data_IF_818409863075
#
_entry.id   IF_818409863075
#
_cell.length_a   1.000
_cell.length_b   1.000
_cell.length_c   1.000
_cell.angle_alpha   90.00
_cell.angle_beta   90.00
_cell.angle_gamma   90.00
#
_symmetry.space_group_name_H-M   'P 1'
#
loop_
_entity.id
_entity.type
_entity.pdbx_description
1 polymer ?
#
# COMPACT_ATOMS: atom_id res chain seq x y z
N UNK A 1 48.17 -19.39 -10.34
CA UNK A 1 46.58 -20.47 -9.73
C UNK A 1 45.17 -19.59 -10.39
N UNK A 2 45.56 -19.51 -11.77
CA UNK A 2 44.46 -18.38 -12.10
C UNK A 2 43.60 -19.05 -13.73
N UNK A 3 42.92 -20.40 -13.52
CA UNK A 3 42.71 -21.23 -14.48
C UNK A 3 41.30 -21.78 -14.24
N UNK A 4 40.37 -21.55 -13.28
CA UNK A 4 39.52 -21.86 -12.84
C UNK A 4 37.99 -20.85 -13.09
N UNK A 5 38.51 -19.05 -12.82
CA UNK A 5 37.38 -18.59 -13.31
C UNK A 5 36.99 -17.98 -14.88
N UNK A 6 37.61 -18.22 -15.47
CA UNK A 6 37.34 -18.49 -16.90
C UNK A 6 36.21 -19.30 -17.38
N UNK A 7 36.55 -20.58 -16.82
CA UNK A 7 35.57 -21.84 -17.57
C UNK A 7 34.37 -21.52 -16.72
N UNK A 8 34.23 -20.75 -16.00
CA UNK A 8 32.51 -20.88 -15.33
C UNK A 8 31.90 -19.76 -15.87
N UNK A 9 32.32 -18.70 -16.71
CA UNK A 9 32.23 -17.38 -17.34
C UNK A 9 31.70 -18.08 -18.57
N UNK A 10 32.34 -19.15 -19.27
CA UNK A 10 32.32 -19.42 -20.57
C UNK A 10 30.83 -20.64 -20.74
N UNK A 11 31.06 -21.41 -19.36
CA UNK A 11 29.97 -22.43 -19.29
C UNK A 11 28.41 -21.07 -19.11
N UNK A 12 28.44 -20.09 -18.67
CA UNK A 12 27.10 -19.95 -18.60
C UNK A 12 27.02 -19.07 -19.78
N UNK A 13 28.00 -18.44 -20.52
CA UNK A 13 27.41 -17.56 -22.08
C UNK A 13 27.12 -19.20 -22.95
N UNK A 14 27.22 -20.31 -22.38
CA UNK A 14 26.27 -21.35 -23.47
C UNK A 14 25.19 -21.55 -23.04
N UNK A 15 24.61 -21.88 -21.57
CA UNK A 15 23.35 -21.92 -21.71
C UNK A 15 22.78 -20.13 -21.66
N UNK A 16 23.48 -19.15 -22.47
CA UNK A 16 22.59 -18.33 -22.73
C UNK A 16 22.47 -18.16 -24.66
N UNK A 17 22.52 -19.13 -25.43
CA UNK A 17 22.62 -19.27 -26.41
C UNK A 17 21.39 -20.73 -27.06
N UNK A 18 20.66 -20.97 -26.09
CA UNK A 18 19.59 -22.16 -26.11
C UNK A 18 18.21 -21.71 -26.27
N UNK A 19 17.71 -19.92 -26.04
CA UNK A 19 16.87 -19.75 -26.23
C UNK A 19 16.43 -20.04 -28.02
N UNK A 20 15.14 -20.21 -27.94
CA UNK A 20 14.67 -20.50 -29.55
C UNK A 20 14.88 -18.25 -29.95
N UNK A 21 14.74 -18.04 -31.29
CA UNK A 21 14.54 -16.81 -31.63
C UNK A 21 13.67 -15.82 -31.27
N UNK A 22 12.74 -17.15 -31.18
CA UNK A 22 11.33 -17.10 -30.82
C UNK A 22 10.90 -16.34 -29.37
N UNK A 23 11.63 -17.16 -28.30
CA UNK A 23 11.36 -16.84 -27.22
C UNK A 23 12.59 -15.47 -26.73
N UNK A 24 13.66 -15.08 -27.39
CA UNK A 24 13.95 -13.35 -27.34
C UNK A 24 13.06 -12.73 -27.81
N UNK A 25 12.67 -12.72 -28.71
CA UNK A 25 11.35 -11.99 -29.51
C UNK A 25 10.14 -11.72 -28.50
N UNK A 26 9.72 -12.56 -27.75
CA UNK A 26 8.84 -12.12 -26.92
C UNK A 26 9.43 -11.79 -25.74
N UNK A 27 10.80 -11.41 -25.42
CA UNK A 27 11.12 -11.52 -24.30
C UNK A 27 11.57 -9.53 -24.76
N UNK A 28 11.67 -9.87 -25.91
CA UNK A 28 11.97 -8.10 -25.89
C UNK A 28 10.90 -7.33 -26.39
N UNK A 29 9.85 -8.20 -27.00
CA UNK A 29 8.45 -7.42 -26.67
C UNK A 29 7.84 -7.41 -25.36
N UNK A 30 7.79 -8.26 -24.33
CA UNK A 30 7.11 -8.02 -23.44
C UNK A 30 8.31 -7.02 -22.08
N UNK A 31 9.37 -6.80 -22.67
CA UNK A 31 10.56 -5.34 -22.59
C UNK A 31 9.65 -4.46 -22.90
N UNK A 32 9.40 -4.28 -24.46
CA UNK A 32 8.94 -3.31 -25.20
C UNK A 32 7.47 -3.19 -24.39
N UNK A 33 6.74 -3.99 -24.25
CA UNK A 33 5.61 -3.66 -23.62
C UNK A 33 5.67 -2.89 -22.34
N UNK A 34 6.50 -3.59 -21.72
CA UNK A 34 6.89 -2.78 -20.15
C UNK A 34 7.00 -1.35 -20.17
N UNK A 35 7.99 -1.26 -20.82
CA UNK A 35 8.92 0.21 -21.53
C UNK A 35 7.83 1.06 -22.13
N UNK A 36 7.04 0.51 -22.74
CA UNK A 36 5.81 1.68 -23.03
C UNK A 36 4.41 1.74 -22.63
N UNK A 37 3.87 0.62 -21.22
CA UNK A 37 3.06 1.23 -20.42
C UNK A 37 3.61 1.97 -19.61
N UNK A 38 4.49 2.28 -18.91
CA UNK A 38 5.28 3.42 -18.61
C UNK A 38 5.79 4.48 -19.28
N UNK A 39 5.22 4.94 -20.34
CA UNK A 39 5.42 6.86 -20.62
C UNK A 39 5.03 7.06 -19.73
N UNK A 40 6.22 7.71 -18.92
CA UNK A 40 6.49 8.04 -17.73
C UNK A 40 5.15 9.38 -17.52
N UNK A 41 4.35 9.55 -17.09
CA UNK A 41 4.06 11.20 -16.04
C UNK A 41 5.46 11.53 -15.83
N UNK A 42 6.20 12.04 -16.36
CA UNK A 42 7.32 12.92 -16.27
C UNK A 42 7.10 13.47 -14.80
N UNK A 43 7.08 12.59 -13.32
CA UNK A 43 7.04 13.49 -11.99
C UNK A 43 8.06 14.39 -11.87
N UNK A 44 9.33 14.65 -12.58
CA UNK A 44 9.70 16.19 -12.63
C UNK A 44 9.74 17.06 -13.57
N UNK A 45 8.77 16.88 -14.05
CA UNK A 45 8.06 17.63 -15.12
C UNK A 45 6.50 18.79 -13.86
N UNK A 46 6.27 17.43 -13.53
CA UNK A 46 5.14 17.94 -12.37
C UNK A 46 5.06 19.42 -11.35
N UNK A 47 4.56 20.04 -11.23
CA UNK A 47 4.76 20.89 -10.26
C UNK A 47 3.70 20.41 -8.67
N UNK A 48 3.84 19.86 -7.78
CA UNK A 48 2.48 19.23 -6.98
C UNK A 48 2.08 20.23 -6.42
N UNK A 49 0.74 20.32 -6.12
CA UNK A 49 0.25 21.25 -5.40
C UNK A 49 -1.12 21.06 -5.32
N UNK A 50 -1.78 21.62 -4.23
CA UNK A 50 -3.32 21.25 -3.61
C UNK A 50 -4.28 21.22 -5.47
N UNK A 51 -3.56 22.36 -5.77
CA UNK A 51 -4.47 23.09 -7.17
C UNK A 51 -4.32 21.98 -8.25
N UNK A 52 -3.19 21.39 -8.36
CA UNK A 52 -2.67 20.72 -9.82
C UNK A 52 -3.19 19.23 -9.24
N UNK A 53 -3.62 18.86 -7.81
CA UNK A 53 -4.31 17.37 -7.28
C UNK A 53 -5.79 17.26 -7.75
N UNK A 54 -6.26 18.59 -7.43
CA UNK A 54 -7.53 19.07 -8.18
C UNK A 54 -7.86 18.91 -9.50
N UNK A 55 -6.99 19.78 -9.89
CA UNK A 55 -6.91 19.41 -11.60
C UNK A 55 -7.44 17.80 -12.45
N UNK A 56 -6.11 17.30 -11.83
CA UNK A 56 -6.08 15.78 -12.12
C UNK A 56 -7.38 14.89 -11.54
N UNK A 57 -7.47 15.30 -10.85
CA UNK A 57 -8.64 14.63 -10.39
C UNK A 57 -9.84 14.96 -10.93
N UNK A 58 -10.44 16.31 -11.54
CA UNK A 58 -11.57 16.83 -11.88
C UNK A 58 -11.24 16.05 -13.65
N UNK A 59 -10.05 16.21 -14.15
CA UNK A 59 -9.98 15.58 -15.42
C UNK A 59 -10.33 13.74 -15.45
N UNK A 60 -10.51 13.51 -14.49
CA UNK A 60 -10.11 12.11 -14.49
C UNK A 60 -11.68 11.59 -14.74
N UNK A 61 -12.32 12.12 -13.23
CA UNK A 61 -13.48 12.32 -13.16
C UNK A 61 -14.90 12.46 -14.28
N UNK A 62 -14.26 13.80 -14.97
CA UNK A 62 -14.81 14.01 -16.31
C UNK A 62 -14.55 13.15 -17.56
N UNK A 63 -13.63 12.42 -17.84
CA UNK A 63 -12.62 11.24 -18.81
C UNK A 63 -14.05 10.18 -18.38
N UNK A 64 -14.20 10.12 -17.09
CA UNK A 64 -15.08 8.58 -17.06
C UNK A 64 -16.72 8.69 -17.06
N UNK A 65 -16.76 10.06 -16.83
CA UNK A 65 -18.60 10.55 -16.98
C UNK A 65 -18.49 10.68 -18.61
N UNK A 66 -18.28 10.84 -18.93
CA UNK A 66 -18.01 10.90 -20.46
C UNK A 66 -17.46 9.49 -21.29
N UNK A 67 -17.52 8.35 -20.21
CA UNK A 67 -17.02 7.22 -20.99
C UNK A 67 -16.06 7.10 -21.68
N UNK A 68 -14.68 7.56 -21.74
CA UNK A 68 -13.69 7.81 -22.39
C UNK A 68 -12.45 7.00 -21.31
N UNK A 69 -12.74 6.82 -20.16
CA UNK A 69 -11.87 5.71 -18.90
C UNK A 69 -13.26 5.03 -18.38
N UNK A 70 -12.87 3.79 -18.30
CA UNK A 70 -13.76 2.83 -17.80
C UNK A 70 -13.65 3.32 -16.44
N UNK A 71 -14.17 3.35 -15.15
CA UNK A 71 -14.53 3.45 -13.80
C UNK A 71 -13.64 2.04 -12.96
N UNK A 72 -13.86 0.96 -13.37
CA UNK A 72 -13.16 -0.48 -13.05
C UNK A 72 -11.54 -0.62 -13.79
N UNK A 73 -11.53 -0.06 -14.83
CA UNK A 73 -10.19 -0.10 -15.12
C UNK A 73 -9.29 1.26 -14.47
N UNK A 74 -10.23 2.57 -14.26
CA UNK A 74 -9.42 2.94 -13.67
C UNK A 74 -9.29 2.73 -12.16
N UNK A 75 -9.91 1.95 -11.45
CA UNK A 75 -9.81 1.09 -9.85
C UNK A 75 -8.39 0.69 -10.01
N UNK A 76 -8.27 -0.21 -10.91
CA UNK A 76 -7.31 -1.41 -11.25
C UNK A 76 -5.61 -0.26 -11.19
N UNK A 77 -6.09 0.71 -12.36
CA UNK A 77 -4.36 1.13 -12.48
C UNK A 77 -4.14 1.97 -11.75
N UNK A 78 -5.33 2.92 -10.94
CA UNK A 78 -5.04 3.59 -9.36
C UNK A 78 -4.11 2.74 -8.84
N UNK A 79 -4.38 1.56 -8.29
CA UNK A 79 -3.78 0.35 -7.14
C UNK A 79 -2.74 0.37 -7.80
N UNK A 80 -2.40 -0.01 -8.82
CA UNK A 80 -1.13 -0.46 -9.51
C UNK A 80 -0.04 0.59 -9.20
N UNK A 81 -0.46 2.17 -10.16
CA UNK A 81 0.22 3.05 -9.70
C UNK A 81 0.65 3.67 -8.27
N UNK A 82 -0.35 3.74 -7.15
CA UNK A 82 0.04 3.57 -5.76
C UNK A 82 0.87 2.47 -5.12
N UNK A 83 1.30 1.10 -5.18
CA UNK A 83 1.44 0.43 -5.17
C UNK A 83 3.02 0.29 -6.02
N UNK A 84 3.18 0.81 -7.26
CA UNK A 84 4.72 0.81 -7.53
C UNK A 84 5.38 2.54 -6.94
N UNK A 85 4.39 3.41 -6.95
CA UNK A 85 5.00 4.59 -5.90
C UNK A 85 5.38 4.15 -4.97
N UNK A 86 4.70 3.94 -4.05
CA UNK A 86 5.24 3.23 -2.57
C UNK A 86 5.85 2.04 -2.35
N UNK A 87 6.31 1.22 -3.67
CA UNK A 87 7.54 0.51 -3.50
C UNK A 87 8.61 1.23 -3.41
N UNK A 88 8.74 2.15 -4.96
CA UNK A 88 9.74 3.39 -5.01
C UNK A 88 10.39 3.87 -4.06
N UNK A 89 9.57 4.55 -3.17
CA UNK A 89 10.14 5.29 -2.19
C UNK A 89 10.45 4.67 -0.83
N UNK A 90 10.08 3.37 -0.47
CA UNK A 90 10.02 2.27 0.54
C UNK A 90 11.13 1.54 -0.11
N UNK A 91 12.20 1.43 -1.55
CA UNK A 91 13.22 1.36 -1.76
C UNK A 91 14.43 2.08 -0.83
N UNK A 92 15.25 1.21 -0.16
CA UNK A 92 16.26 1.32 0.82
C UNK A 92 17.06 3.20 0.44
N UNK A 93 17.67 2.41 -0.58
CA UNK A 93 18.50 4.00 -1.82
C UNK A 93 17.97 4.77 -1.83
N UNK A 94 16.49 5.12 -2.24
CA UNK A 94 15.99 6.43 -2.29
C UNK A 94 15.78 6.56 -0.74
N UNK A 95 15.18 5.95 0.49
CA UNK A 95 14.69 6.62 1.75
C UNK A 95 15.95 6.73 1.87
N UNK A 96 17.32 6.36 1.82
CA UNK A 96 18.31 7.18 2.70
C UNK A 96 18.86 8.20 1.64
N UNK A 97 18.61 8.22 0.38
CA UNK A 97 18.57 9.86 -0.20
C UNK A 97 17.62 10.57 0.47
N UNK A 98 16.60 10.63 0.24
CA UNK A 98 15.74 11.21 0.92
C UNK A 98 15.99 11.62 2.50
N UNK A 99 16.24 11.34 3.41
CA UNK A 99 16.65 11.83 4.88
C UNK A 99 18.02 12.34 4.59
N UNK A 100 19.36 12.12 3.54
CA UNK A 100 20.20 12.73 3.43
C UNK A 100 20.01 14.16 2.94
N UNK A 101 18.80 13.93 2.17
CA UNK A 101 18.71 15.18 1.64
C UNK A 101 17.83 16.51 2.82
N UNK A 102 16.87 15.56 3.61
CA UNK A 102 16.14 16.79 4.51
C UNK A 102 17.21 17.06 5.34
N UNK A 103 18.41 16.13 5.98
CA UNK A 103 18.73 16.48 7.27
C UNK A 103 19.75 17.95 6.90
N UNK A 104 20.33 18.03 5.05
CA UNK A 104 21.01 19.38 5.01
C UNK A 104 19.85 21.05 5.80
N UNK A 105 18.81 20.43 5.90
CA UNK A 105 17.62 21.46 6.14
C UNK A 105 17.76 21.55 7.92
N UNK A 106 18.11 20.82 8.57
CA UNK A 106 18.39 21.23 10.00
C UNK A 106 16.72 20.46 10.61
N UNK A 107 16.71 20.98 11.91
CA UNK A 107 15.70 20.33 12.35
C UNK A 107 14.23 20.74 12.46
N UNK A 108 14.59 21.79 11.23
CA UNK A 108 13.17 22.82 11.12
C UNK A 108 12.90 21.43 9.49
N UNK A 109 13.50 21.02 8.81
CA UNK A 109 13.50 20.18 7.82
C UNK A 109 13.01 20.85 6.38
N UNK A 110 12.78 20.30 5.39
CA UNK A 110 12.62 20.76 3.92
C UNK A 110 11.63 21.20 3.74
N UNK A 111 11.13 22.55 2.94
CA UNK A 111 9.68 22.50 2.73
C UNK A 111 9.96 22.50 0.93
N UNK A 112 9.38 22.01 0.16
CA UNK A 112 8.99 21.46 -1.13
C UNK A 112 8.06 21.54 -1.37
N UNK A 113 7.53 22.23 -2.16
CA UNK A 113 6.30 22.56 -3.12
C UNK A 113 5.15 22.97 -1.90
N UNK A 114 5.09 23.67 -0.71
CA UNK A 114 4.22 24.23 0.52
C UNK A 114 3.95 22.44 1.12
N UNK A 115 5.02 21.87 1.34
CA UNK A 115 4.83 20.51 1.95
C UNK A 115 6.06 20.86 2.83
N UNK A 116 5.83 20.36 3.79
CA UNK A 116 6.93 20.63 5.28
C UNK A 116 7.12 18.84 5.47
N UNK A 117 8.53 18.85 5.47
CA UNK A 117 9.12 17.41 4.96
C UNK A 117 10.17 17.10 5.97
N UNK A 118 10.17 16.66 7.28
CA UNK A 118 10.94 16.78 8.38
C UNK A 118 11.28 14.81 8.55
N UNK A 119 12.20 14.84 9.20
CA UNK A 119 13.05 13.67 10.17
C UNK A 119 11.92 13.98 11.49
N UNK A 120 11.19 12.61 11.51
CA UNK A 120 10.49 12.66 12.46
C UNK A 120 11.37 11.11 13.73
N UNK A 121 12.25 11.47 14.69
CA UNK A 121 12.78 10.37 15.31
C UNK A 121 11.98 10.08 16.51
N UNK A 122 10.96 9.25 16.63
CA UNK A 122 9.34 9.03 17.90
C UNK A 122 10.65 8.08 18.36
N UNK A 123 10.71 8.41 19.60
CA UNK A 123 11.30 7.65 21.19
C UNK A 123 10.48 6.67 20.87
N UNK A 124 10.39 5.12 20.76
CA UNK A 124 9.92 3.97 21.12
C UNK A 124 9.66 4.09 22.56
N UNK A 125 9.10 5.33 23.61
CA UNK A 125 8.79 4.39 25.13
C UNK A 125 8.21 3.06 25.12
N UNK A 126 9.28 2.70 26.06
CA UNK A 126 8.84 1.05 26.70
C UNK A 126 7.86 1.06 27.97
N UNK A 127 6.83 1.17 27.98
CA UNK A 127 5.74 1.92 29.19
C UNK A 127 5.95 0.17 29.41
N UNK A 128 5.86 -1.14 29.24
CA UNK A 128 6.16 -1.93 29.77
C UNK A 128 6.80 -2.39 31.35
N UNK A 129 8.10 -1.38 31.15
CA UNK A 129 8.77 -1.24 32.43
C UNK A 129 8.50 -0.57 33.62
N UNK A 130 7.24 0.05 33.62
CA UNK A 130 6.23 0.66 34.50
C UNK A 130 4.90 0.33 35.09
N UNK A 131 5.34 -0.18 36.43
CA UNK A 131 4.65 -1.54 36.82
C UNK A 131 3.26 -0.72 36.96
N UNK A 132 2.73 0.81 37.21
CA UNK A 132 1.23 0.58 37.60
C UNK A 132 0.89 1.18 35.70
N UNK A 133 1.50 1.32 34.51
CA UNK A 133 0.94 1.14 33.39
C UNK A 133 0.83 -0.23 33.02
N UNK A 134 1.66 -1.31 33.78
CA UNK A 134 0.89 -2.89 33.60
C UNK A 134 -0.20 -3.16 34.14
N UNK A 135 -0.37 -2.79 35.05
CA UNK A 135 -1.05 -2.68 36.07
C UNK A 135 -2.50 -2.26 35.54
N UNK A 136 -2.38 -1.33 34.95
CA UNK A 136 -3.61 -0.98 34.01
C UNK A 136 -3.82 -1.56 32.95
N UNK A 137 -3.37 -2.05 32.42
CA UNK A 137 -2.84 -2.61 30.77
C UNK A 137 -3.82 -3.97 31.02
N UNK A 138 -3.12 -4.82 32.29
CA UNK A 138 -3.45 -6.19 32.33
C UNK A 138 -5.27 -5.84 32.91
N UNK A 139 -5.73 -5.25 33.81
CA UNK A 139 -6.85 -4.90 34.17
C UNK A 139 -8.00 -4.11 33.02
N UNK A 140 -7.55 -3.62 31.75
CA UNK A 140 -8.14 -2.96 30.35
C UNK A 140 -8.36 -4.50 29.30
N UNK A 141 -7.51 -5.86 29.51
CA UNK A 141 -7.68 -6.50 28.38
C UNK A 141 -8.16 -7.36 29.02
N UNK A 142 -9.17 -7.97 30.04
CA UNK A 142 -10.15 -8.22 30.13
C UNK A 142 -11.58 -7.82 29.60
N UNK A 143 -11.60 -6.55 29.93
CA UNK A 143 -12.70 -5.61 29.40
C UNK A 143 -12.53 -5.17 27.48
N UNK A 144 -11.12 -4.83 26.79
CA UNK A 144 -11.14 -5.37 25.27
C UNK A 144 -11.12 -6.65 24.82
N UNK A 145 -11.43 -7.87 25.69
CA UNK A 145 -11.89 -9.10 25.01
C UNK A 145 -13.52 -9.15 25.47
N UNK A 146 -13.67 -8.61 26.35
CA UNK A 146 -15.39 -8.86 26.55
C UNK A 146 -16.03 -6.97 25.36
N UNK A 147 -15.43 -6.36 25.10
CA UNK A 147 -15.72 -5.76 24.34
C UNK A 147 -15.78 -6.17 22.58
N UNK A 148 -14.82 -6.68 22.26
CA UNK A 148 -14.45 -7.23 21.20
C UNK A 148 -15.31 -8.84 21.09
N UNK A 149 -16.08 -9.30 21.91
CA UNK A 149 -16.81 -10.44 22.06
C UNK A 149 -18.00 -9.92 21.79
N UNK A 150 -18.58 -8.74 22.77
CA UNK A 150 -19.42 -8.35 21.84
C UNK A 150 -19.99 -7.05 20.62
N UNK A 151 -18.56 -6.54 20.09
CA UNK A 151 -18.98 -6.16 18.81
C UNK A 151 -19.21 -7.48 17.55
N UNK A 152 -18.22 -8.76 17.81
CA UNK A 152 -19.01 -9.77 17.11
C UNK A 152 -20.32 -9.88 17.42
N UNK A 153 -20.73 -9.85 18.47
CA UNK A 153 -22.10 -10.32 18.28
C UNK A 153 -23.18 -9.31 17.83
N UNK A 154 -22.58 -8.42 17.86
CA UNK A 154 -23.66 -7.02 17.32
C UNK A 154 -23.39 -7.15 15.61
N UNK A 155 -22.26 -7.41 15.37
CA UNK A 155 -22.16 -7.75 13.76
C UNK A 155 -22.90 -8.75 13.64
N UNK A 156 -23.13 -9.85 14.18
CA UNK A 156 -23.48 -11.04 13.72
C UNK A 156 -25.45 -10.45 13.84
N UNK A 157 -25.61 -9.79 14.61
CA UNK A 157 -27.08 -9.46 14.88
C UNK A 157 -27.51 -8.58 13.57
N UNK A 158 -26.95 -7.44 13.32
CA UNK A 158 -26.52 -7.03 12.31
C UNK A 158 -26.73 -7.59 10.85
N UNK A 159 -25.76 -8.60 10.52
CA UNK A 159 -26.23 -9.53 9.39
C UNK A 159 -27.63 -10.14 9.21
N UNK A 160 -28.31 -10.45 10.91
CA UNK A 160 -29.04 -11.05 10.34
C UNK A 160 -30.50 -10.56 10.16
N UNK A 161 -29.99 -9.12 10.78
CA UNK A 161 -31.83 -8.00 10.86
C UNK A 161 -32.10 -8.53 11.78
N UNK A 162 -31.80 -8.56 12.95
CA UNK A 162 -32.64 -9.35 14.60
C UNK A 162 -31.44 -9.29 15.64
N UNK A 163 -32.37 -9.65 16.44
CA UNK A 163 -31.68 -9.41 17.81
C UNK A 163 -31.23 -10.90 18.15
N UNK A 164 -30.08 -11.51 18.57
CA UNK A 164 -29.66 -12.55 19.14
C UNK A 164 -30.00 -12.78 20.30
N UNK A 165 -30.41 -13.26 20.63
CA UNK A 165 -31.46 -14.19 22.18
C UNK A 165 -31.05 -15.20 22.21
N UNK A 166 -30.35 -15.35 23.67
CA UNK A 166 -30.24 -17.00 24.28
C UNK A 166 -31.52 -17.60 24.49
N UNK A 167 -31.39 -19.32 24.83
CA UNK A 167 -32.76 -20.16 24.92
C UNK A 167 -33.15 -20.01 26.01
N UNK A 168 -32.41 -18.94 27.01
CA UNK A 168 -32.92 -18.75 28.05
C UNK A 168 -34.05 -17.12 28.17
N UNK A 169 -34.40 -16.41 26.94
CA UNK A 169 -34.83 -15.50 26.47
C UNK A 169 -33.87 -14.27 26.55
N UNK A 170 -32.42 -14.30 27.13
CA UNK A 170 -32.13 -12.59 27.54
C UNK A 170 -31.42 -12.39 26.04
N UNK A 171 -31.25 -11.31 25.94
CA UNK A 171 -30.69 -10.38 24.69
C UNK A 171 -29.27 -10.38 24.74
N UNK A 172 -28.84 -11.25 24.16
CA UNK A 172 -27.18 -11.36 24.18
C UNK A 172 -26.66 -10.25 22.75
N UNK A 173 -27.50 -9.62 22.24
CA UNK A 173 -26.63 -8.60 21.01
C UNK A 173 -28.73 -7.80 20.57
N UNK A 174 -27.95 -6.29 20.68
CA UNK A 174 -29.59 -6.00 19.88
C UNK A 174 -29.07 -5.35 18.63
N UNK A 175 -29.70 -5.14 17.87
CA UNK A 175 -29.28 -4.42 16.20
C UNK A 175 -29.40 -3.21 17.00
N UNK A 176 -28.36 -2.63 16.46
CA UNK A 176 -27.90 -1.41 16.25
C UNK A 176 -28.00 -0.88 14.52
N UNK A 177 -28.21 0.62 14.48
CA UNK A 177 -28.14 0.54 13.07
C UNK A 177 -26.73 0.52 12.06
N UNK A 178 -26.90 -0.32 11.25
CA UNK A 178 -25.80 -0.48 10.67
C UNK A 178 -25.79 -0.15 9.29
N UNK A 179 -25.31 1.22 9.02
CA UNK A 179 -25.38 1.82 7.55
C UNK A 179 -24.49 0.89 6.70
N UNK A 180 -24.88 0.32 5.40
CA UNK A 180 -24.10 -0.04 4.51
C UNK A 180 -23.76 1.43 3.76
N UNK A 181 -21.96 0.91 3.64
CA UNK A 181 -21.47 1.85 2.34
C UNK A 181 -20.48 0.47 1.73
N UNK A 182 -20.46 1.16 0.41
CA UNK A 182 -19.87 0.00 -0.67
C UNK A 182 -18.88 0.55 -0.57
N UNK A 183 -17.64 0.17 -1.07
CA UNK A 183 -16.43 0.03 -0.86
C UNK A 183 -15.26 -1.15 -2.09
N UNK A 184 -15.18 -0.25 -3.35
CA UNK A 184 -14.55 -1.13 -4.47
C UNK A 184 -12.85 -1.81 -4.07
N UNK A 185 -12.82 -2.68 -3.28
CA UNK A 185 -11.39 -3.60 -3.33
C UNK A 185 -10.98 -3.91 -4.39
N UNK A 186 -9.81 -3.64 -5.03
CA UNK A 186 -8.99 -4.31 -6.10
C UNK A 186 -7.94 -4.97 -4.94
N UNK A 187 -7.66 -6.14 -5.16
CA UNK A 187 -6.42 -7.36 -5.19
C UNK A 187 -6.10 -8.00 -6.30
N UNK A 188 -4.41 -7.96 -6.40
CA UNK A 188 -3.83 -9.05 -7.03
C UNK A 188 -4.22 -10.75 -6.48
N UNK A 189 -4.12 -11.38 -7.46
CA UNK A 189 -4.27 -13.03 -6.73
C UNK A 189 -2.76 -13.23 -7.14
N UNK A 190 -1.55 -13.34 -5.86
CA UNK A 190 -0.47 -13.86 -5.99
C UNK A 190 -0.55 -15.66 -6.75
N UNK A 191 -0.09 -15.93 -7.79
CA UNK A 191 0.51 -17.61 -8.13
C UNK A 191 1.49 -18.34 -6.82
N UNK A 192 0.79 -19.03 -6.30
CA UNK A 192 1.51 -19.89 -5.38
C UNK A 192 2.55 -20.57 -5.76
#
# INVERSE_FOLDING_TARGET
MTRNKDLVLEHQEQEYNDNSPEEYAQYEEDLAQLRYTIQLMDLGLMVPSIATSEQIATGIIEAIKEGRLSPLEFAVKKKVIIDALDAALSNKEVKDMCLTEVEKYGKEGASLYGASIKITNTAKYDYDKDPKWKEINDSLADGLAARKAQEEKIKQACKMNGSIVSEDGEVIAQVVPCPKSETIAVSFKTKK
#
